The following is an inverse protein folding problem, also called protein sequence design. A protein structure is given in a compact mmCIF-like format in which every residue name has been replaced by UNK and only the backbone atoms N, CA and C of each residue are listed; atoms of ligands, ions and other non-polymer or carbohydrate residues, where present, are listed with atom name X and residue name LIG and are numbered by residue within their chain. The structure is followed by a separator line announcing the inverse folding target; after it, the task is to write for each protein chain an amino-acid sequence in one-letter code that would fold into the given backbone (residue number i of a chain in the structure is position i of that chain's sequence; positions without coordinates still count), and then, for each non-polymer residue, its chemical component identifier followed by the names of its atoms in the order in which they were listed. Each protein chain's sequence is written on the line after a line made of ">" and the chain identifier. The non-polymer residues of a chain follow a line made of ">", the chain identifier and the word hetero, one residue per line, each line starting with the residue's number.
data_IF_991292804274
#
_entry.id   IF_991292804274
#
_cell.length_a   1.000
_cell.length_b   1.000
_cell.length_c   1.000
_cell.angle_alpha   90.00
_cell.angle_beta   90.00
_cell.angle_gamma   90.00
#
_symmetry.space_group_name_H-M   'P 1'
#
loop_
_entity.id
_entity.type
_entity.pdbx_description
1 polymer ?
#
# COMPACT_ATOMS: atom_id res chain seq x y z
N UNK A 1 -30.60 -18.07 -16.78
CA UNK A 1 -29.92 -17.91 -17.78
C UNK A 1 -30.33 -16.39 -17.56
N UNK A 2 -29.26 -15.62 -17.57
CA UNK A 2 -29.54 -13.94 -18.18
C UNK A 2 -27.64 -13.82 -18.95
N UNK A 3 -28.03 -13.75 -20.04
CA UNK A 3 -27.23 -13.37 -20.95
C UNK A 3 -26.15 -12.72 -20.38
N UNK A 4 -24.98 -12.40 -20.91
CA UNK A 4 -24.11 -11.23 -20.54
C UNK A 4 -24.38 -9.96 -21.62
N UNK A 5 -24.65 -9.13 -21.19
CA UNK A 5 -24.98 -7.98 -21.82
C UNK A 5 -23.00 -7.83 -22.19
N UNK A 6 -23.08 -7.42 -23.48
CA UNK A 6 -21.42 -7.24 -24.06
C UNK A 6 -21.59 -5.97 -24.37
N UNK A 7 -20.61 -5.38 -23.33
CA UNK A 7 -20.37 -4.12 -23.84
C UNK A 7 -18.82 -4.29 -23.52
N UNK A 8 -17.91 -3.64 -23.96
CA UNK A 8 -16.48 -4.11 -24.20
C UNK A 8 -15.70 -3.71 -22.62
N UNK A 9 -16.49 -3.96 -21.68
CA UNK A 9 -16.02 -3.88 -20.52
C UNK A 9 -16.02 -5.76 -19.87
N UNK A 10 -14.31 -5.77 -19.68
CA UNK A 10 -14.38 -7.11 -18.31
C UNK A 10 -15.10 -7.79 -17.66
N UNK A 11 -16.11 -8.77 -17.67
CA UNK A 11 -17.03 -9.13 -17.07
C UNK A 11 -17.00 -9.31 -15.65
N UNK A 12 -16.80 -8.78 -14.59
CA UNK A 12 -16.87 -8.93 -13.11
C UNK A 12 -17.77 -9.93 -12.48
N UNK A 13 -17.01 -10.91 -11.97
CA UNK A 13 -17.73 -12.03 -11.32
C UNK A 13 -19.10 -11.46 -10.48
N UNK A 14 -19.87 -12.13 -10.50
CA UNK A 14 -21.09 -11.28 -10.04
C UNK A 14 -21.66 -13.15 -9.32
N UNK A 15 -21.44 -13.26 -8.00
CA UNK A 15 -21.65 -14.29 -6.79
C UNK A 15 -23.22 -14.14 -6.44
N UNK A 16 -23.65 -15.30 -6.03
CA UNK A 16 -25.25 -15.33 -5.42
C UNK A 16 -25.21 -16.85 -4.65
N UNK A 17 -26.02 -16.52 -3.38
CA UNK A 17 -26.12 -17.70 -2.85
C UNK A 17 -26.30 -18.85 -3.11
N UNK A 18 -27.63 -18.54 -4.28
CA UNK A 18 -27.80 -20.04 -5.13
C UNK A 18 -26.89 -20.20 -6.18
N UNK A 19 -25.78 -19.68 -6.03
CA UNK A 19 -24.75 -20.44 -6.98
C UNK A 19 -24.10 -21.93 -7.02
N UNK A 20 -23.83 -22.82 -7.15
CA UNK A 20 -23.24 -23.68 -7.26
C UNK A 20 -21.46 -23.73 -6.57
N UNK A 21 -21.12 -22.89 -6.88
CA UNK A 21 -19.95 -22.19 -6.37
C UNK A 21 -19.72 -21.27 -5.46
N UNK A 22 -21.06 -21.34 -4.64
CA UNK A 22 -21.36 -20.08 -3.75
C UNK A 22 -20.15 -20.21 -2.48
N UNK A 23 -19.97 -21.23 -1.77
CA UNK A 23 -19.04 -21.32 -0.75
C UNK A 23 -18.11 -21.68 -0.71
N UNK A 24 -17.96 -22.65 -1.98
CA UNK A 24 -16.11 -22.35 -2.42
C UNK A 24 -15.62 -21.30 -3.26
N UNK A 25 -16.20 -19.99 -3.55
CA UNK A 25 -15.88 -18.61 -3.61
C UNK A 25 -16.07 -18.34 -2.49
N UNK A 26 -16.60 -17.83 -1.24
CA UNK A 26 -16.59 -17.42 -0.11
C UNK A 26 -15.51 -18.08 0.52
N UNK A 27 -15.19 -19.49 0.66
CA UNK A 27 -13.52 -19.98 1.23
C UNK A 27 -12.35 -19.39 0.63
N UNK A 28 -12.54 -19.26 -0.80
CA UNK A 28 -11.37 -18.49 -1.55
C UNK A 28 -11.04 -17.38 -0.91
N UNK A 29 -12.08 -16.56 -0.79
CA UNK A 29 -11.75 -15.46 0.00
C UNK A 29 -10.86 -15.48 1.18
N UNK A 30 -10.91 -16.66 2.23
CA UNK A 30 -9.60 -16.72 2.72
C UNK A 30 -8.27 -17.11 3.10
N UNK A 31 -7.41 -16.20 2.30
CA UNK A 31 -5.95 -16.39 1.30
C UNK A 31 -4.74 -15.74 2.32
N UNK A 32 -4.00 -16.14 1.92
CA UNK A 32 -2.87 -15.70 2.52
C UNK A 32 -1.70 -15.38 1.30
N UNK A 33 -1.18 -14.37 0.88
CA UNK A 33 -0.26 -14.25 -0.14
C UNK A 33 0.70 -14.47 -0.22
N UNK A 34 1.16 -15.55 -1.36
CA UNK A 34 2.89 -16.45 -1.17
C UNK A 34 3.29 -15.63 -2.49
N UNK A 35 5.07 -16.01 -2.32
CA UNK A 35 5.65 -15.95 -3.00
C UNK A 35 5.43 -17.02 -4.01
N UNK A 36 5.57 -16.92 -5.22
CA UNK A 36 6.29 -18.59 -6.02
C UNK A 36 7.98 -18.94 -6.28
N UNK A 37 7.72 -19.87 -6.05
CA UNK A 37 8.88 -20.83 -5.82
C UNK A 37 10.29 -20.40 -7.11
N UNK A 38 9.75 -19.86 -7.83
CA UNK A 38 10.60 -18.97 -8.56
C UNK A 38 11.12 -17.46 -8.07
N UNK A 39 9.96 -16.55 -7.60
CA UNK A 39 10.41 -15.42 -6.92
C UNK A 39 11.62 -15.61 -5.82
N UNK A 40 11.00 -16.80 -5.20
CA UNK A 40 12.16 -17.16 -4.29
C UNK A 40 13.60 -17.21 -4.21
N UNK A 41 13.47 -18.30 -5.34
CA UNK A 41 15.09 -18.34 -5.89
C UNK A 41 15.49 -17.11 -6.24
N UNK A 42 14.87 -16.09 -7.19
CA UNK A 42 15.60 -15.15 -7.87
C UNK A 42 15.84 -14.09 -6.44
N UNK A 43 14.78 -13.85 -5.84
CA UNK A 43 15.68 -13.24 -4.11
C UNK A 43 16.67 -13.28 -3.69
N UNK A 44 16.34 -14.40 -3.54
CA UNK A 44 17.99 -15.20 -3.04
C UNK A 44 19.33 -14.91 -3.60
N UNK A 45 19.08 -14.98 -5.11
CA UNK A 45 20.60 -15.32 -5.69
C UNK A 45 20.85 -13.60 -5.91
N UNK A 46 19.56 -12.53 -5.85
CA UNK A 46 20.21 -11.75 -5.57
C UNK A 46 20.69 -10.67 -4.53
N UNK A 47 19.80 -11.44 -3.31
CA UNK A 47 20.24 -10.76 -2.17
C UNK A 47 21.54 -11.35 -1.81
N UNK A 48 22.42 -13.01 -1.92
CA UNK A 48 23.71 -13.30 -2.04
C UNK A 48 24.62 -12.49 -2.78
N UNK A 49 24.02 -11.89 -4.09
CA UNK A 49 25.18 -11.33 -5.10
C UNK A 49 25.32 -9.85 -4.17
N UNK A 50 24.28 -9.27 -3.55
CA UNK A 50 24.22 -7.96 -2.77
C UNK A 50 25.69 -8.19 -1.95
N UNK A 51 25.29 -8.73 -0.99
CA UNK A 51 26.38 -9.46 0.05
C UNK A 51 27.57 -9.48 -0.70
N UNK A 52 28.08 -10.23 -1.80
CA UNK A 52 29.35 -10.52 -1.89
C UNK A 52 30.05 -9.62 -2.85
N UNK A 53 28.88 -8.66 -3.35
CA UNK A 53 29.15 -7.80 -4.67
C UNK A 53 28.86 -6.28 -4.43
N UNK A 54 28.34 -5.83 -3.42
CA UNK A 54 27.77 -4.65 -2.95
C UNK A 54 27.46 -3.99 -4.12
N UNK A 55 28.12 -2.58 -4.34
CA UNK A 55 27.35 -1.71 -5.18
C UNK A 55 27.46 -2.06 -6.80
N UNK A 56 28.79 -2.83 -7.02
CA UNK A 56 28.69 -3.71 -8.56
C UNK A 56 27.22 -4.42 -8.77
N UNK A 57 26.72 -5.51 -8.03
CA UNK A 57 25.44 -5.71 -7.71
C UNK A 57 24.27 -5.14 -7.74
N UNK A 58 24.27 -3.77 -7.21
CA UNK A 58 23.43 -2.83 -7.51
C UNK A 58 22.81 -2.43 -9.05
N UNK A 59 24.42 -2.21 -9.21
CA UNK A 59 23.78 -1.48 -10.62
C UNK A 59 23.65 -2.43 -11.92
N UNK A 60 24.46 -3.72 -11.54
CA UNK A 60 24.42 -4.61 -12.53
C UNK A 60 22.09 -4.92 -12.23
N UNK A 61 21.86 -5.42 -11.40
CA UNK A 61 20.74 -5.65 -11.69
C UNK A 61 19.78 -4.17 -11.93
N UNK A 62 20.00 -2.85 -11.71
CA UNK A 62 19.85 -1.91 -12.41
C UNK A 62 19.65 -1.95 -13.76
N UNK A 63 20.74 -2.40 -13.95
CA UNK A 63 20.72 -2.48 -15.37
C UNK A 63 19.89 -3.82 -16.26
N UNK A 64 19.88 -4.51 -15.74
CA UNK A 64 19.58 -5.86 -15.99
C UNK A 64 17.99 -5.61 -15.93
N UNK A 65 17.36 -5.19 -15.36
CA UNK A 65 15.87 -4.61 -14.79
C UNK A 65 15.30 -3.27 -15.67
N UNK A 66 16.32 -2.47 -16.93
CA UNK A 66 15.85 -1.74 -17.35
C UNK A 66 15.57 -0.73 -16.66
N UNK A 67 16.61 -0.57 -16.06
CA UNK A 67 16.80 0.71 -15.46
C UNK A 67 18.43 1.13 -16.11
N UNK A 68 18.55 2.45 -15.42
CA UNK A 68 19.77 3.47 -16.31
C UNK A 68 20.89 2.88 -15.45
N UNK A 69 22.22 2.93 -16.22
CA UNK A 69 23.57 2.60 -16.48
C UNK A 69 23.95 3.90 -15.52
N UNK A 70 24.12 3.79 -14.21
CA UNK A 70 24.75 4.56 -13.30
C UNK A 70 25.94 3.99 -12.66
N UNK A 71 26.66 4.77 -12.30
CA UNK A 71 28.14 4.47 -11.85
C UNK A 71 28.08 4.11 -9.79
N UNK A 72 28.89 4.06 -9.39
CA UNK A 72 28.63 4.06 -8.24
C UNK A 72 28.39 5.28 -7.28
N UNK A 73 28.96 6.47 -7.78
CA UNK A 73 29.17 7.74 -7.60
C UNK A 73 27.58 8.28 -7.68
N UNK A 74 26.73 7.55 -8.46
CA UNK A 74 25.76 8.46 -9.28
C UNK A 74 24.57 7.58 -8.66
N UNK A 75 24.72 7.02 -7.87
CA UNK A 75 23.55 5.87 -6.83
C UNK A 75 22.74 6.79 -5.88
N UNK A 76 23.64 7.52 -4.98
CA UNK A 76 23.34 8.52 -4.39
C UNK A 76 22.47 10.13 -4.78
N UNK A 77 21.20 10.38 -4.62
CA UNK A 77 20.74 11.62 -4.61
C UNK A 77 21.77 13.05 -3.90
N UNK A 78 22.19 13.87 -4.97
CA UNK A 78 22.69 15.05 -3.91
C UNK A 78 22.24 15.99 -3.33
N UNK A 79 22.47 16.31 -1.99
CA UNK A 79 22.09 16.98 -0.89
C UNK A 79 21.33 17.85 -1.26
N UNK A 80 22.16 18.75 -2.46
CA UNK A 80 22.11 20.09 -3.28
C UNK A 80 20.43 20.11 -3.81
N UNK A 81 20.41 18.45 -4.92
CA UNK A 81 19.17 18.29 -5.77
C UNK A 81 17.91 17.88 -5.13
N UNK A 82 18.14 17.49 -4.23
CA UNK A 82 17.39 16.84 -3.09
C UNK A 82 16.59 18.19 -2.28
N UNK A 83 17.37 18.93 -1.83
CA UNK A 83 16.66 20.54 -1.12
C UNK A 83 16.37 21.93 -2.07
N UNK A 84 16.81 21.13 -3.51
CA UNK A 84 16.47 22.38 -4.51
C UNK A 84 14.56 21.63 -4.97
N UNK A 85 14.48 20.46 -4.65
CA UNK A 85 13.08 19.83 -5.56
C UNK A 85 12.18 20.50 -5.76
N UNK A 86 11.62 20.60 -4.11
CA UNK A 86 10.79 21.29 -3.49
C UNK A 86 10.53 22.76 -4.06
N UNK A 87 11.67 23.53 -4.13
CA UNK A 87 11.79 25.20 -4.69
C UNK A 87 10.93 25.02 -5.89
N UNK A 88 11.72 23.91 -6.79
CA UNK A 88 11.29 23.65 -8.28
C UNK A 88 9.95 23.76 -9.03
N UNK A 89 9.37 22.88 -8.09
CA UNK A 89 7.74 23.17 -7.97
C UNK A 89 7.42 24.03 -8.44
N UNK A 90 6.01 24.19 -9.03
CA UNK A 90 5.07 25.05 -9.69
C UNK A 90 3.98 25.32 -8.43
N UNK A 91 3.90 25.96 -7.85
CA UNK A 91 2.92 26.81 -6.96
C UNK A 91 1.73 25.99 -6.48
N UNK A 92 0.43 25.35 -7.57
CA UNK A 92 -0.39 24.32 -6.65
C UNK A 92 0.27 23.35 -6.02
N UNK A 93 1.25 22.79 -6.92
CA UNK A 93 1.73 21.32 -6.79
C UNK A 93 2.22 21.23 -5.37
N UNK A 94 2.99 22.70 -5.08
CA UNK A 94 3.81 22.55 -3.67
C UNK A 94 2.77 23.23 -2.36
N UNK A 95 1.16 23.41 -2.76
CA UNK A 95 0.66 23.91 -1.76
C UNK A 95 0.19 22.40 -1.78
N UNK A 96 -0.48 21.52 -2.74
CA UNK A 96 -0.89 20.24 -2.17
C UNK A 96 -0.35 19.62 -1.19
N UNK A 97 1.33 19.11 -2.14
CA UNK A 97 2.64 18.52 -1.21
C UNK A 97 1.90 18.79 0.62
N UNK A 98 2.11 20.07 0.21
CA UNK A 98 2.31 20.88 1.99
C UNK A 98 0.99 20.50 2.61
N UNK A 99 -0.18 21.08 2.26
CA UNK A 99 -1.39 20.19 2.69
C UNK A 99 -1.54 18.64 3.17
N UNK A 100 -0.68 17.84 2.24
CA UNK A 100 -1.05 16.71 2.07
C UNK A 100 -0.40 16.41 3.60
N UNK A 101 1.12 16.89 3.54
CA UNK A 101 2.37 16.51 4.60
C UNK A 101 2.05 16.87 5.78
N UNK A 102 1.11 18.14 6.20
CA UNK A 102 0.43 18.93 7.28
C UNK A 102 -0.34 17.64 8.22
N UNK A 103 -1.38 17.44 7.21
CA UNK A 103 -2.33 16.25 7.98
C UNK A 103 -1.35 15.26 8.26
N UNK A 104 -0.79 14.41 7.16
CA UNK A 104 -0.49 13.14 7.70
C UNK A 104 0.47 13.54 9.03
N UNK A 105 1.54 14.72 9.07
CA UNK A 105 2.30 15.05 10.40
C UNK A 105 1.29 14.74 11.52
N UNK A 106 0.15 15.93 11.36
CA UNK A 106 -0.77 15.58 12.27
C UNK A 106 -1.10 14.29 12.86
N UNK A 107 -1.74 13.95 12.05
CA UNK A 107 -2.40 12.23 12.53
C UNK A 107 -0.98 11.14 13.11
N UNK A 108 0.26 10.86 12.31
CA UNK A 108 0.98 10.47 12.58
C UNK A 108 1.88 10.75 14.29
N UNK A 109 1.51 12.23 14.37
CA UNK A 109 1.96 12.71 15.87
C UNK A 109 1.49 12.37 17.51
N UNK A 110 -0.40 11.81 16.33
CA UNK A 110 -0.80 11.26 17.94
C UNK A 110 -1.38 9.77 17.33
N UNK A 111 -0.89 9.28 16.84
CA UNK A 111 -0.06 7.94 16.68
C UNK A 111 0.85 7.22 17.62
N UNK A 112 1.76 8.01 18.00
CA UNK A 112 3.23 8.16 18.50
C UNK A 112 2.61 7.34 19.69
N UNK A 113 3.26 6.51 20.54
CA UNK A 113 3.02 5.88 21.34
C UNK A 113 3.81 6.56 22.71
N UNK A 114 3.48 6.68 23.96
CA UNK A 114 4.21 7.83 25.29
C UNK A 114 4.42 6.42 25.73
N UNK A 115 5.59 7.19 26.54
CA UNK A 115 6.03 6.34 27.52
C UNK A 115 5.17 6.31 28.88
N UNK A 116 5.34 5.24 29.47
CA UNK A 116 4.24 5.33 30.94
C UNK A 116 5.42 5.00 32.20
N UNK A 117 5.00 4.66 33.12
CA UNK A 117 5.48 4.23 34.76
C UNK A 117 4.44 4.45 35.03
N UNK A 118 4.58 3.01 36.18
CA UNK A 118 3.53 2.76 37.64
C UNK A 118 4.09 1.86 38.12
N UNK A 119 3.25 2.33 39.52
CA UNK A 119 3.25 1.31 40.61
C UNK A 119 2.91 -0.40 40.66
N UNK A 120 3.74 -1.26 40.39
CA UNK A 120 2.53 -2.67 40.95
C UNK A 120 2.06 -2.58 42.39
N UNK A 121 1.37 -3.85 42.00
CA UNK A 121 0.76 -4.18 43.60
C UNK A 121 2.00 -4.23 44.91
N UNK A 122 2.94 -4.88 44.18
CA UNK A 122 4.18 -5.40 45.63
C UNK A 122 5.15 -3.78 45.86
N UNK A 123 4.25 -2.39 44.96
CA UNK A 123 5.66 -1.23 45.03
C UNK A 123 6.38 -1.26 44.02
N UNK A 124 6.78 -2.18 43.28
CA UNK A 124 8.05 -1.76 42.23
C UNK A 124 7.16 -0.80 41.24
N UNK A 125 8.28 -0.10 40.95
CA UNK A 125 8.05 0.82 39.39
C UNK A 125 8.14 0.27 38.48
N UNK A 126 7.48 0.04 37.17
CA UNK A 126 7.87 -0.51 36.42
C UNK A 126 7.08 0.40 35.42
N UNK A 127 7.18 0.24 33.64
CA UNK A 127 7.08 0.89 32.89
C UNK A 127 8.06 1.00 31.14
N UNK A 128 7.18 0.83 30.07
CA UNK A 128 7.40 1.16 28.54
C UNK A 128 8.27 2.54 28.32
N UNK A 129 9.52 2.16 27.86
CA UNK A 129 10.23 3.06 27.15
C UNK A 129 10.14 3.23 25.45
N UNK A 130 9.88 4.08 24.38
CA UNK A 130 9.21 3.69 23.19
C UNK A 130 10.81 5.28 22.81
N UNK A 131 11.65 4.40 22.43
CA UNK A 131 12.62 4.89 21.96
C UNK A 131 12.59 4.94 19.83
N UNK A 132 13.08 6.12 19.15
CA UNK A 132 13.26 5.53 17.67
C UNK A 132 14.11 4.89 17.46
N UNK A 133 14.29 4.00 16.12
CA UNK A 133 15.20 4.00 15.36
C UNK A 133 16.15 5.29 15.11
N UNK A 134 17.42 4.57 15.05
CA UNK A 134 18.53 5.37 14.71
C UNK A 134 18.63 5.50 13.24
N UNK A 135 18.42 4.64 12.72
CA UNK A 135 18.33 4.61 10.81
C UNK A 135 17.20 3.82 10.57
N UNK A 136 16.52 4.27 9.57
CA UNK A 136 15.42 3.75 8.70
C UNK A 136 15.82 3.45 7.22
N UNK A 137 14.99 2.96 6.75
CA UNK A 137 14.90 2.65 5.31
C UNK A 137 13.85 2.40 4.58
N UNK A 138 13.27 3.18 3.56
CA UNK A 138 12.35 3.65 2.79
C UNK A 138 12.13 3.38 1.79
N UNK A 139 11.25 2.08 1.42
CA UNK A 139 11.57 1.80 -0.11
C UNK A 139 10.28 2.55 -0.80
N UNK A 140 10.38 3.31 -1.89
CA UNK A 140 9.38 4.00 -2.94
C UNK A 140 9.48 3.46 -3.90
N UNK A 141 8.10 2.96 -4.46
CA UNK A 141 8.03 2.25 -5.64
C UNK A 141 8.34 3.24 -6.79
N UNK A 142 9.11 2.63 -8.04
CA UNK A 142 9.15 3.48 -9.20
C UNK A 142 8.21 3.01 -10.20
N UNK A 143 8.05 3.45 -10.99
CA UNK A 143 7.41 3.15 -12.18
C UNK A 143 6.67 4.12 -12.92
N UNK A 144 5.69 3.42 -13.84
CA UNK A 144 5.01 4.52 -14.81
C UNK A 144 3.96 5.82 -14.08
N UNK A 145 4.46 5.83 -12.39
CA UNK A 145 4.02 7.42 -11.81
C UNK A 145 4.36 7.31 -10.83
N UNK A 146 4.99 8.51 -10.63
CA UNK A 146 5.76 9.11 -8.94
C UNK A 146 5.09 8.63 -7.84
N UNK A 147 5.25 7.48 -6.72
CA UNK A 147 4.35 7.64 -5.50
C UNK A 147 4.73 8.68 -5.11
N UNK A 148 4.49 9.14 -4.53
CA UNK A 148 4.82 10.81 -3.96
C UNK A 148 3.87 10.33 -2.38
N UNK A 149 2.63 10.12 -2.44
CA UNK A 149 2.16 10.04 -0.99
C UNK A 149 3.10 8.45 0.04
N UNK A 150 3.18 7.47 -0.90
CA UNK A 150 4.19 7.00 -0.31
C UNK A 150 5.25 7.52 0.41
N UNK A 151 6.17 7.89 0.09
CA UNK A 151 7.06 9.21 0.00
C UNK A 151 6.85 9.98 1.29
N UNK A 152 5.20 10.74 1.11
CA UNK A 152 5.25 11.33 2.25
C UNK A 152 5.11 10.32 3.90
N UNK A 153 4.24 9.50 3.11
CA UNK A 153 3.53 9.19 4.47
C UNK A 153 3.90 8.05 5.18
N UNK A 154 5.27 7.13 4.14
CA UNK A 154 6.48 6.85 5.51
C UNK A 154 7.58 7.42 6.27
N UNK A 155 8.26 8.84 5.32
CA UNK A 155 9.02 9.74 5.97
C UNK A 155 8.44 10.34 7.10
N UNK A 156 7.38 10.79 7.01
CA UNK A 156 6.41 11.46 8.32
C UNK A 156 6.55 11.24 9.34
N UNK A 157 6.29 9.78 9.10
CA UNK A 157 5.68 8.86 10.60
C UNK A 157 7.33 8.74 11.34
N UNK A 158 8.57 8.38 10.64
CA UNK A 158 9.77 8.00 10.67
C UNK A 158 10.44 9.42 11.01
N UNK A 159 9.87 10.49 10.56
CA UNK A 159 10.43 12.08 11.20
C UNK A 159 9.45 12.18 12.77
N UNK A 160 8.15 12.06 12.36
CA UNK A 160 7.66 12.31 13.41
C UNK A 160 7.65 11.35 15.04
N UNK A 161 8.00 10.07 14.57
CA UNK A 161 9.09 9.01 15.66
C UNK A 161 10.02 10.16 16.10
N UNK A 162 10.99 10.71 15.73
CA UNK A 162 11.96 11.51 15.72
C UNK A 162 13.46 10.55 15.35
N UNK A 163 13.35 9.73 14.23
CA UNK A 163 14.47 9.18 13.17
C UNK A 163 15.21 10.19 12.92
N UNK A 164 16.26 10.16 13.10
CA UNK A 164 17.64 11.55 12.52
C UNK A 164 17.85 10.57 11.81
N UNK A 165 17.92 9.56 10.74
CA UNK A 165 18.40 9.05 9.52
C UNK A 165 17.36 8.14 8.93
N UNK A 166 16.59 8.68 7.91
CA UNK A 166 16.06 8.39 7.05
C UNK A 166 16.20 8.54 5.26
N UNK A 167 16.44 7.27 5.61
CA UNK A 167 16.73 6.93 4.01
C UNK A 167 15.86 6.43 3.00
N UNK A 168 15.71 6.72 1.60
CA UNK A 168 14.65 6.13 1.26
C UNK A 168 15.69 5.68 -0.34
N UNK A 169 14.98 4.31 -0.84
CA UNK A 169 15.67 4.62 -2.19
C UNK A 169 14.42 3.84 -3.25
N UNK A 170 14.75 4.08 -4.45
CA UNK A 170 13.80 4.52 -5.55
C UNK A 170 14.57 4.29 -6.60
N UNK A 171 13.98 3.28 -7.56
CA UNK A 171 14.62 3.54 -8.89
C UNK A 171 14.29 4.78 -9.75
N UNK A 172 15.44 4.98 -10.61
CA UNK A 172 15.47 6.40 -11.53
C UNK A 172 14.49 6.06 -12.93
N UNK A 173 14.66 7.17 -13.31
CA UNK A 173 14.04 7.02 -14.91
C UNK A 173 15.19 6.49 -15.65
N UNK A 174 14.42 6.21 -16.81
CA UNK A 174 15.76 5.74 -17.89
C UNK A 174 16.91 7.33 -18.00
N UNK A 175 16.78 8.07 -17.78
CA UNK A 175 17.38 9.21 -18.06
C UNK A 175 18.59 9.37 -16.78
N UNK A 176 18.65 8.28 -15.58
CA UNK A 176 19.33 8.33 -14.79
C UNK A 176 18.68 9.56 -13.22
N UNK A 177 17.55 9.94 -13.85
CA UNK A 177 16.83 10.62 -12.98
C UNK A 177 15.48 10.39 -12.07
N UNK A 178 15.30 10.82 -10.58
CA UNK A 178 14.18 10.81 -9.74
C UNK A 178 13.55 11.61 -10.21
N UNK A 179 12.03 11.87 -10.41
CA UNK A 179 11.40 12.79 -10.61
C UNK A 179 11.05 13.96 -9.43
N UNK A 180 11.27 15.53 -10.04
CA UNK A 180 10.88 16.56 -9.13
C UNK A 180 9.88 16.45 -8.32
N UNK A 181 8.66 15.80 -8.18
CA UNK A 181 7.47 15.87 -7.03
C UNK A 181 7.83 14.67 -5.89
N UNK A 182 8.73 13.50 -6.99
CA UNK A 182 9.02 12.78 -5.68
C UNK A 182 10.25 13.09 -4.61
N UNK A 183 11.36 13.72 -5.14
CA UNK A 183 12.33 14.14 -4.22
C UNK A 183 11.82 15.56 -3.62
N UNK A 184 10.68 15.93 -4.00
CA UNK A 184 10.38 17.45 -3.20
C UNK A 184 9.46 16.64 -1.45
N UNK A 185 8.98 15.63 -2.29
CA UNK A 185 7.77 15.12 -0.89
C UNK A 185 9.26 14.64 -0.31
N UNK A 186 10.12 13.42 -0.64
CA UNK A 186 11.23 12.91 0.36
C UNK A 186 12.18 14.11 1.30
N UNK A 187 12.26 15.25 0.57
CA UNK A 187 12.98 16.25 1.19
C UNK A 187 11.81 16.98 2.27
N UNK A 188 10.30 17.27 1.89
CA UNK A 188 9.16 17.82 2.65
C UNK A 188 9.00 16.86 4.32
N UNK A 189 9.38 15.51 3.93
CA UNK A 189 9.07 14.43 4.89
C UNK A 189 10.15 14.23 5.68
N UNK A 190 11.11 14.95 5.40
CA UNK A 190 12.67 14.56 6.28
C UNK A 190 13.10 13.29 5.84
N UNK A 191 13.41 13.12 4.52
CA UNK A 191 14.70 12.11 4.49
C UNK A 191 16.05 12.68 4.23
N UNK A 192 16.41 12.07 4.81
CA UNK A 192 18.26 12.17 4.83
C UNK A 192 18.97 11.77 3.92
N UNK A 193 18.89 11.18 2.92
CA UNK A 193 19.65 10.40 1.80
C UNK A 193 18.52 9.99 0.99
N UNK A 194 18.88 9.69 -0.62
CA UNK A 194 18.01 9.02 -1.54
C UNK A 194 19.00 8.63 -2.15
N UNK A 195 18.55 7.28 -2.61
CA UNK A 195 19.48 6.52 -3.39
C UNK A 195 18.56 5.73 -4.48
N UNK A 196 19.49 5.94 -6.10
CA UNK A 196 18.53 5.41 -6.90
C UNK A 196 18.81 3.99 -7.27
N UNK A 197 17.89 3.38 -6.44
CA UNK A 197 18.08 1.92 -7.15
C UNK A 197 16.83 1.22 -6.62
N UNK A 198 16.14 0.13 -7.04
CA UNK A 198 15.13 0.12 -6.85
C UNK A 198 15.11 -1.47 -6.80
N UNK A 199 13.84 -2.40 -7.03
CA UNK A 199 13.56 -3.70 -6.35
C UNK A 199 14.31 -4.21 -5.25
N UNK A 200 14.59 -5.96 -5.57
CA UNK A 200 14.85 -6.75 -4.31
C UNK A 200 15.88 -6.46 -3.90
N UNK A 201 17.34 -5.91 -4.85
CA UNK A 201 18.61 -5.48 -4.70
C UNK A 201 18.44 -4.16 -3.39
N UNK A 202 17.34 -3.09 -3.69
CA UNK A 202 17.49 -1.96 -3.24
C UNK A 202 17.32 -2.52 -1.17
N UNK A 203 16.30 -3.84 -1.13
CA UNK A 203 15.91 -4.02 0.29
C UNK A 203 17.12 -4.92 0.46
N UNK A 204 18.00 -5.32 0.06
CA UNK A 204 19.11 -6.02 0.28
C UNK A 204 20.11 -5.24 0.88
N UNK A 205 20.49 -3.81 -0.21
CA UNK A 205 21.49 -3.34 0.51
C UNK A 205 20.82 -2.18 1.63
N UNK A 206 19.87 -1.94 1.98
CA UNK A 206 19.29 -1.74 3.18
C UNK A 206 19.57 -2.02 4.07
N UNK A 207 19.33 -3.42 4.15
CA UNK A 207 19.50 -4.38 5.36
C UNK A 207 21.24 -5.29 5.33
N UNK A 208 21.73 -5.33 3.91
CA UNK A 208 22.85 -5.95 4.33
C UNK A 208 24.14 -4.45 4.31
N UNK A 209 23.83 -3.30 3.88
CA UNK A 209 24.76 -2.54 3.41
C UNK A 209 25.56 -3.00 2.40
N UNK A 210 25.71 -1.90 2.23
CA UNK A 210 27.17 -1.66 0.71
C UNK A 210 27.87 -0.62 0.71
N UNK A 211 29.14 -0.55 0.20
CA UNK A 211 30.12 0.12 0.29
C UNK A 211 29.32 1.63 -0.07
N UNK A 212 28.45 1.96 -0.52
CA UNK A 212 27.71 3.43 -0.71
C UNK A 212 26.60 3.50 0.30
N UNK A 213 25.71 2.49 0.71
CA UNK A 213 24.43 2.69 1.37
C UNK A 213 24.65 1.90 2.52
N UNK A 214 24.96 2.43 3.91
CA UNK A 214 24.69 1.98 5.26
C UNK A 214 23.94 1.12 5.61
N UNK A 215 23.98 0.43 6.17
CA UNK A 215 22.83 -0.76 6.74
C UNK A 215 21.74 0.24 7.62
N UNK A 216 20.05 -0.09 7.52
CA UNK A 216 19.41 0.38 8.50
C UNK A 216 18.56 -0.51 9.96
N UNK A 217 18.20 -0.06 10.81
CA UNK A 217 17.69 -0.81 11.69
C UNK A 217 15.92 -1.54 10.89
N UNK A 218 15.43 -0.36 10.73
CA UNK A 218 14.26 -1.22 9.94
C UNK A 218 14.26 -0.67 8.40
N UNK A 219 13.25 -1.69 7.91
CA UNK A 219 12.59 -1.05 6.13
C UNK A 219 11.39 -0.36 6.14
N UNK A 220 10.88 0.52 5.66
CA UNK A 220 9.55 0.56 5.26
C UNK A 220 9.10 0.62 3.68
N UNK A 221 7.62 0.69 3.45
CA UNK A 221 7.29 0.79 1.69
C UNK A 221 6.77 -0.82 1.45
N UNK A 222 5.86 0.20 0.49
CA UNK A 222 5.45 -1.28 -0.39
C UNK A 222 6.33 -1.83 -1.99
N UNK A 223 5.55 -2.61 -2.55
CA UNK A 223 6.79 -2.95 -3.67
C UNK A 223 5.84 -4.09 -3.88
N UNK A 224 6.64 -4.56 -5.32
CA UNK A 224 6.40 -5.78 -5.88
C UNK A 224 6.92 -7.03 -5.18
N UNK A 225 6.39 -8.16 -5.91
CA UNK A 225 6.72 -9.30 -5.44
C UNK A 225 8.01 -9.36 -4.84
N UNK A 226 8.81 -8.97 -5.68
CA UNK A 226 10.14 -9.47 -5.09
C UNK A 226 10.64 -8.64 -4.00
N UNK A 227 9.87 -7.36 -4.12
CA UNK A 227 10.44 -6.54 -2.68
C UNK A 227 9.99 -6.86 -1.63
N UNK A 228 8.69 -7.45 -1.97
CA UNK A 228 7.78 -8.03 -0.57
C UNK A 228 8.72 -9.47 -0.02
N UNK A 229 8.96 -10.33 -1.45
CA UNK A 229 9.70 -11.44 -1.05
C UNK A 229 11.57 -11.42 -0.48
N UNK A 230 11.97 -9.91 -0.68
CA UNK A 230 13.59 -9.61 -0.26
C UNK A 230 13.16 -9.18 1.31
N UNK A 231 12.55 -8.22 1.75
CA UNK A 231 11.97 -8.20 2.73
C UNK A 231 11.66 -9.36 3.76
N UNK A 232 10.94 -10.27 2.93
CA UNK A 232 10.46 -11.71 4.16
C UNK A 232 11.94 -12.64 4.18
N UNK A 233 12.79 -12.68 3.24
CA UNK A 233 13.85 -13.08 3.29
C UNK A 233 14.81 -12.85 4.10
N UNK A 234 14.78 -11.09 4.32
CA UNK A 234 15.73 -10.37 5.18
C UNK A 234 15.26 -10.24 6.73
N UNK A 235 14.19 -10.54 7.00
CA UNK A 235 13.52 -10.97 8.41
C UNK A 235 14.29 -11.56 8.99
N UNK A 236 14.26 -10.55 10.36
CA UNK A 236 15.40 -11.41 11.67
C UNK A 236 16.91 -10.62 10.86
N UNK A 237 17.22 -10.33 10.04
CA UNK A 237 18.79 -9.36 9.76
C UNK A 237 18.30 -8.33 10.19
N UNK A 238 17.05 -7.64 9.18
CA UNK A 238 16.54 -6.13 9.46
C UNK A 238 15.06 -6.22 9.96
N UNK A 239 14.34 -5.47 10.38
CA UNK A 239 13.09 -5.33 11.01
C UNK A 239 12.64 -4.86 9.75
N UNK A 240 11.14 -5.32 9.58
CA UNK A 240 10.40 -4.68 8.45
C UNK A 240 8.83 -4.70 9.11
N UNK A 241 8.93 -3.51 8.24
CA UNK A 241 7.04 -3.00 8.59
C UNK A 241 6.61 -3.99 8.39
N UNK A 242 5.53 -4.67 7.02
CA UNK A 242 4.69 -5.50 6.32
C UNK A 242 5.14 -6.46 5.52
N UNK A 243 4.58 -7.19 4.99
CA UNK A 243 4.69 -7.77 3.77
C UNK A 243 3.38 -8.08 3.36
N UNK A 244 3.14 -6.71 2.00
CA UNK A 244 1.88 -6.34 1.38
C UNK A 244 1.94 -7.16 0.22
N UNK A 245 0.78 -7.66 -0.31
CA UNK A 245 0.47 -8.10 -1.43
C UNK A 245 -0.01 -7.19 -2.34
N UNK A 246 -0.98 -7.38 -3.61
CA UNK A 246 -1.76 -6.63 -4.11
C UNK A 246 -2.83 -5.53 -3.07
N UNK A 247 -2.86 -4.81 -3.99
CA UNK A 247 -3.82 -3.20 -2.87
C UNK A 247 -4.86 -4.12 -3.21
N UNK A 248 -5.95 -4.12 -2.09
CA UNK A 248 -7.21 -4.17 -1.65
C UNK A 248 -8.51 -3.19 -1.50
N UNK A 249 -9.89 -3.40 -2.10
CA UNK A 249 -10.75 -2.99 -1.94
C UNK A 249 -11.64 -3.92 -0.83
N UNK A 250 -11.90 -4.07 0.26
CA UNK A 250 -13.76 -4.31 0.20
C UNK A 250 -14.80 -3.47 0.59
N UNK A 251 -15.97 -3.24 -0.63
CA UNK A 251 -17.11 -2.08 0.12
C UNK A 251 -18.04 -3.27 0.53
N UNK A 252 -18.86 -2.62 1.77
CA UNK A 252 -20.00 -3.02 2.38
C UNK A 252 -20.98 -2.32 1.84
N UNK A 253 -22.53 -2.42 1.07
CA UNK A 253 -23.47 -1.47 1.07
C UNK A 253 -24.36 -2.45 0.90
N UNK A 254 -24.98 -1.75 1.98
CA UNK A 254 -27.20 -1.94 2.27
C UNK A 254 -27.82 -1.31 1.01
N UNK A 255 -29.20 -1.69 1.20
CA UNK A 255 -30.23 -1.27 -0.07
C UNK A 255 -30.37 0.54 -0.57
N UNK A 256 -29.29 1.60 0.63
CA UNK A 256 -29.50 2.55 0.95
C UNK A 256 -28.59 3.22 0.32
N UNK A 257 -27.31 2.64 0.19
CA UNK A 257 -26.23 2.68 -0.64
C UNK A 257 -25.94 3.71 -2.18
N UNK A 258 -25.55 5.01 -2.04
CA UNK A 258 -25.20 4.92 -4.03
C UNK A 258 -24.66 4.44 -4.59
N UNK A 259 -25.26 3.74 -5.46
CA UNK A 259 -24.54 2.59 -6.19
C UNK A 259 -23.41 3.29 -7.02
N UNK A 260 -23.30 4.50 -7.18
CA UNK A 260 -22.14 5.22 -8.19
C UNK A 260 -21.03 5.82 -7.02
N UNK A 261 -21.73 5.81 -6.07
CA UNK A 261 -20.15 6.14 -5.03
C UNK A 261 -19.29 4.44 -4.69
N UNK A 262 -20.61 3.62 -4.51
CA UNK A 262 -19.39 2.09 -4.57
C UNK A 262 -18.80 1.58 -5.95
N UNK A 263 -19.40 2.37 -6.91
CA UNK A 263 -18.60 1.80 -7.98
C UNK A 263 -17.58 2.53 -8.22
N UNK A 264 -17.03 3.96 -8.06
CA UNK A 264 -15.99 4.80 -7.68
C UNK A 264 -15.06 4.19 -6.81
N UNK A 265 -15.51 3.67 -5.75
CA UNK A 265 -14.54 3.17 -4.67
C UNK A 265 -13.82 2.20 -5.55
N UNK A 266 -14.53 1.27 -5.90
CA UNK A 266 -14.28 -0.07 -6.26
C UNK A 266 -13.54 0.06 -7.42
N UNK A 267 -13.56 0.54 -8.19
CA UNK A 267 -12.63 1.55 -9.60
C UNK A 267 -11.65 2.19 -9.03
N UNK A 268 -11.41 2.76 -8.10
CA UNK A 268 -10.11 3.52 -7.54
C UNK A 268 -9.50 2.50 -6.72
N UNK A 269 -9.81 1.43 -6.38
CA UNK A 269 -8.86 0.35 -6.10
C UNK A 269 -8.36 -0.57 -7.43
N UNK A 270 -9.45 -0.35 -8.56
CA UNK A 270 -9.14 -1.55 -9.31
C UNK A 270 -7.88 -0.84 -10.30
N UNK A 271 -7.85 0.22 -10.48
CA UNK A 271 -7.10 1.29 -11.80
C UNK A 271 -5.42 1.18 -10.85
N UNK A 272 -4.82 0.29 -9.91
CA UNK A 272 -3.98 1.05 -9.07
C UNK A 272 -3.35 -0.19 -9.82
N UNK A 273 -3.26 -1.22 -10.02
CA UNK A 273 -2.69 -2.16 -10.38
C UNK A 273 -3.26 -3.51 -11.13
N UNK A 274 -3.14 -4.27 -12.03
CA UNK A 274 -3.37 -5.37 -13.11
C UNK A 274 -3.64 -6.46 -12.02
N UNK A 275 -3.43 -6.36 -10.73
CA UNK A 275 -3.59 -7.90 -10.25
C UNK A 275 -4.46 -7.23 -8.49
N UNK A 276 -4.59 -5.84 -8.64
CA UNK A 276 -6.01 -5.72 -7.26
C UNK A 276 -6.92 -5.85 -7.34
N UNK A 277 -7.58 -6.26 -6.19
CA UNK A 277 -8.16 -7.21 -5.59
C UNK A 277 -9.74 -5.74 -5.12
N UNK A 278 -10.88 -6.46 -6.08
CA UNK A 278 -12.31 -4.89 -5.78
C UNK A 278 -13.13 -6.52 -5.22
N UNK A 279 -13.88 -6.28 -4.09
CA UNK A 279 -14.90 -6.94 -3.64
C UNK A 279 -16.06 -6.04 -2.98
N UNK A 280 -17.54 -6.20 -3.37
CA UNK A 280 -18.61 -5.85 -2.66
C UNK A 280 -18.74 -6.64 -2.37
N UNK A 281 -19.57 -6.27 -1.22
CA UNK A 281 -20.58 -7.63 -0.16
C UNK A 281 -22.11 -6.69 0.27
N UNK A 282 -22.99 -7.22 -0.69
CA UNK A 282 -24.40 -6.26 -0.16
C UNK A 282 -25.09 -7.63 -0.08
N UNK A 283 -26.23 -7.01 0.54
CA UNK A 283 -27.49 -8.50 1.10
C UNK A 283 -28.50 -7.78 0.35
N UNK A 284 -28.96 -6.86 -0.48
CA UNK A 284 -29.52 -6.56 -1.67
C UNK A 284 -29.29 -6.54 -3.41
N UNK A 285 -30.42 -7.38 -3.43
CA UNK A 285 -30.24 -7.94 -5.31
C UNK A 285 -30.01 -6.82 -5.94
N UNK A 286 -31.12 -5.45 -5.93
CA UNK A 286 -31.06 -4.42 -7.05
C UNK A 286 -30.14 -3.57 -6.88
N UNK A 287 -29.43 -3.29 -5.39
CA UNK A 287 -28.03 -2.72 -5.33
C UNK A 287 -27.04 -3.78 -5.89
N UNK A 288 -26.87 -4.50 -5.85
CA UNK A 288 -26.18 -5.38 -7.00
C UNK A 288 -25.90 -5.11 -7.90
N UNK A 289 -27.09 -5.33 -8.50
CA UNK A 289 -27.39 -4.79 -9.89
C UNK A 289 -26.78 -3.59 -10.38
N UNK A 290 -27.42 -2.53 -9.84
CA UNK A 290 -26.91 -1.31 -9.91
C UNK A 290 -25.98 -1.13 -9.70
N UNK A 291 -24.41 -1.08 -8.84
CA UNK A 291 -23.18 -1.18 -8.47
C UNK A 291 -22.56 -1.99 -10.42
N UNK A 292 -22.86 -3.07 -10.97
CA UNK A 292 -22.76 -3.35 -11.67
C UNK A 292 -22.73 -2.95 -13.34
N UNK A 293 -24.05 -1.90 -13.27
CA UNK A 293 -23.82 -1.14 -14.51
C UNK A 293 -23.32 -0.04 -14.40
N UNK A 294 -23.11 0.54 -12.84
CA UNK A 294 -22.27 1.69 -12.76
C UNK A 294 -20.76 1.66 -12.56
N UNK A 295 -20.16 0.39 -12.74
CA UNK A 295 -18.90 0.13 -12.22
C UNK A 295 -18.57 0.26 -14.49
N UNK A 296 -19.21 -0.57 -15.12
CA UNK A 296 -18.98 -0.30 -16.78
C UNK A 296 -19.15 1.10 -17.22
N UNK A 297 -19.87 1.82 -16.42
CA UNK A 297 -20.62 2.94 -17.20
C UNK A 297 -19.51 3.86 -16.50
N UNK A 298 -18.79 3.64 -15.47
CA UNK A 298 -17.87 4.66 -14.70
C UNK A 298 -16.46 3.91 -15.34
N UNK A 299 -15.87 2.99 -15.99
CA UNK A 299 -14.79 2.46 -16.17
C UNK A 299 -14.47 3.03 -17.46
N UNK A 300 -15.44 2.79 -18.60
CA UNK A 300 -15.42 2.97 -19.70
C UNK A 300 -14.94 4.84 -19.95
N UNK A 301 -15.00 5.71 -19.20
CA UNK A 301 -14.56 7.11 -18.27
C UNK A 301 -12.98 7.00 -18.35
N UNK A 302 -12.43 6.29 -17.62
CA UNK A 302 -11.02 5.92 -17.22
C UNK A 302 -9.96 6.09 -18.15
N UNK A 303 -8.79 6.48 -17.66
CA UNK A 303 -7.38 6.73 -18.82
C UNK A 303 -6.89 5.52 -18.83
N UNK A 304 -6.88 4.64 -17.55
CA UNK A 304 -6.12 3.27 -17.32
C UNK A 304 -7.07 1.72 -17.81
N UNK A 305 -7.91 2.12 -18.95
CA UNK A 305 -8.62 1.47 -19.13
C UNK A 305 -7.48 -0.45 -19.46
N UNK A 306 -6.59 -0.33 -19.82
CA UNK A 306 -5.67 -1.50 -19.94
C UNK A 306 -5.25 -2.52 -18.53
N UNK A 307 -5.35 -1.53 -17.30
CA UNK A 307 -5.53 -2.06 -15.98
C UNK A 307 -6.38 -2.54 -15.66
N UNK A 308 -7.17 -1.38 -15.93
CA UNK A 308 -8.65 -1.82 -15.36
C UNK A 308 -9.28 -3.26 -16.09
N UNK A 309 -9.43 -3.70 -17.06
CA UNK A 309 -9.66 -4.89 -18.15
C UNK A 309 -8.70 -5.76 -17.68
N UNK A 310 -7.95 -6.11 -16.67
CA UNK A 310 -7.60 -7.09 -16.23
C UNK A 310 -7.52 -7.38 -14.52
N UNK A 311 -7.40 -5.78 -13.50
CA UNK A 311 -8.22 -5.86 -12.77
C UNK A 311 -9.52 -6.31 -12.04
N UNK A 312 -10.20 -6.00 -13.04
CA UNK A 312 -11.61 -6.34 -13.02
C UNK A 312 -11.98 -8.10 -13.00
N UNK A 313 -11.63 -8.23 -13.69
CA UNK A 313 -11.39 -9.67 -13.68
C UNK A 313 -10.92 -10.48 -12.91
N UNK A 314 -10.67 -10.10 -11.67
CA UNK A 314 -10.22 -10.38 -10.18
C UNK A 314 -11.31 -9.82 -9.23
N UNK A 315 -12.10 -8.64 -9.49
CA UNK A 315 -13.13 -7.89 -8.88
C UNK A 315 -14.74 -8.79 -9.07
N UNK A 316 -14.98 -9.08 -8.16
CA UNK A 316 -16.23 -9.69 -7.75
C UNK A 316 -17.35 -8.94 -6.90
N UNK A 317 -18.79 -8.98 -7.20
CA UNK A 317 -19.83 -8.61 -6.70
C UNK A 317 -20.26 -9.35 -6.04
N UNK A 318 -20.83 -9.75 -5.13
CA UNK A 318 -20.89 -10.81 -3.87
C UNK A 318 -22.34 -10.43 -3.25
N UNK A 319 -23.56 -11.40 -3.71
CA UNK A 319 -24.71 -11.13 -2.74
C UNK A 319 -24.92 -11.92 -1.74
N UNK A 320 -24.90 -11.53 -0.17
CA UNK A 320 -25.29 -12.38 0.94
C UNK A 320 -26.35 -12.10 0.90
N UNK A 321 -26.74 -14.00 2.16
CA UNK A 321 -27.99 -13.84 2.55
C UNK A 321 -28.41 -12.93 3.91
N UNK A 322 -27.62 -12.28 4.83
CA UNK A 322 -27.75 -11.23 5.44
C UNK A 322 -26.18 -10.32 5.41
N UNK A 323 -26.76 -8.90 6.44
CA UNK A 323 -25.29 -8.02 6.68
C UNK A 323 -24.13 -8.67 7.48
N UNK A 324 -25.19 -9.78 8.46
CA UNK A 324 -24.00 -10.40 9.25
C UNK A 324 -23.06 -11.16 8.46
N UNK A 325 -23.43 -11.88 7.71
CA UNK A 325 -22.70 -12.88 6.50
C UNK A 325 -21.36 -11.78 6.10
N UNK A 326 -22.31 -10.65 5.41
CA UNK A 326 -21.17 -9.60 4.58
C UNK A 326 -19.97 -9.65 6.12
N UNK A 327 -20.23 -9.16 7.09
CA UNK A 327 -19.23 -9.12 8.56
C UNK A 327 -18.12 -10.39 8.44
N UNK A 328 -18.75 -11.22 8.69
CA UNK A 328 -18.21 -12.55 8.40
C UNK A 328 -17.22 -12.82 7.77
N UNK A 329 -17.60 -12.21 6.43
CA UNK A 329 -16.86 -12.78 5.00
C UNK A 329 -15.28 -11.85 5.61
N UNK A 330 -16.13 -10.37 5.91
CA UNK A 330 -14.74 -9.17 5.86
C UNK A 330 -13.95 -9.66 6.92
N UNK A 331 -14.25 -9.74 8.26
CA UNK A 331 -13.03 -10.58 8.41
C UNK A 331 -12.25 -11.25 7.82
N UNK A 332 -13.00 -12.77 7.27
CA UNK A 332 -12.15 -13.90 7.01
C UNK A 332 -11.26 -13.26 5.91
N UNK A 333 -12.03 -12.32 5.02
CA UNK A 333 -10.90 -11.77 4.13
C UNK A 333 -10.21 -11.09 4.45
N UNK A 334 -9.97 -9.80 5.71
CA UNK A 334 -9.31 -9.26 6.23
C UNK A 334 -8.96 -7.98 5.08
N UNK A 335 -9.26 -6.82 4.13
CA UNK A 335 -8.85 -6.17 3.88
C UNK A 335 -8.14 -4.89 3.69
N UNK A 336 -7.38 -4.81 3.09
CA UNK A 336 -6.30 -3.63 3.50
C UNK A 336 -7.57 -2.41 3.65
N UNK A 337 -8.31 -2.24 2.73
CA UNK A 337 -8.96 -1.14 2.83
C UNK A 337 -10.37 -1.65 2.87
N UNK A 338 -11.62 -0.80 3.49
CA UNK A 338 -12.98 -1.65 4.08
C UNK A 338 -13.98 -0.36 3.48
N UNK A 339 -14.63 0.27 2.86
CA UNK A 339 -15.49 1.46 2.80
C UNK A 339 -16.87 0.58 3.02
N UNK A 340 -17.16 1.62 3.77
CA UNK A 340 -18.64 1.16 4.92
C UNK A 340 -19.97 1.79 4.12
N UNK A 341 -20.36 1.60 2.96
CA UNK A 341 -21.94 2.59 2.43
C UNK A 341 -23.03 2.01 2.80
N UNK A 342 -23.75 2.13 3.97
CA UNK A 342 -24.11 1.74 5.03
C UNK A 342 -25.33 2.79 6.10
N UNK A 343 -26.47 2.65 6.75
CA UNK A 343 -27.16 3.35 7.04
C UNK A 343 -26.37 3.79 8.70
N UNK A 344 -26.01 2.52 9.43
CA UNK A 344 -25.24 2.94 9.99
C UNK A 344 -23.80 2.66 10.04
N UNK A 345 -22.89 2.67 9.67
CA UNK A 345 -21.49 2.62 9.49
C UNK A 345 -20.14 2.24 10.63
N UNK A 346 -20.51 2.90 11.64
CA UNK A 346 -19.99 2.63 13.21
C UNK A 346 -20.59 1.31 13.77
N UNK A 347 -21.83 1.05 13.53
CA UNK A 347 -22.41 -0.26 13.98
C UNK A 347 -21.25 -1.51 13.23
N UNK A 348 -21.45 -1.23 12.31
CA UNK A 348 -20.90 -2.18 11.31
C UNK A 348 -19.05 -2.33 11.21
N UNK A 349 -18.60 -1.26 11.47
CA UNK A 349 -17.43 -0.71 12.13
C UNK A 349 -16.24 -1.97 13.30
N UNK A 350 -17.71 -1.00 14.42
CA UNK A 350 -17.23 -2.30 15.54
C UNK A 350 -17.19 -3.38 15.36
N UNK A 351 -17.37 -4.19 14.78
CA UNK A 351 -17.40 -5.63 14.45
C UNK A 351 -16.74 -5.96 13.59
N UNK A 352 -15.45 -5.43 12.73
CA UNK A 352 -14.63 -5.29 12.60
C UNK A 352 -13.63 -5.49 12.87
N UNK A 353 -12.61 -6.86 12.99
CA UNK A 353 -11.44 -6.88 13.61
C UNK A 353 -10.17 -6.99 13.25
N UNK A 354 -10.42 -7.35 11.64
CA UNK A 354 -9.10 -7.80 10.96
C UNK A 354 -8.98 -6.66 9.70
N UNK A 355 -9.55 -5.71 9.66
CA UNK A 355 -9.51 -4.63 8.59
C UNK A 355 -8.63 -3.30 8.41
N UNK A 356 -7.87 -3.19 7.87
CA UNK A 356 -6.45 -2.17 8.27
C UNK A 356 -7.46 -0.50 8.33
N UNK A 357 -7.75 -0.58 7.14
CA UNK A 357 -8.03 1.27 6.98
C UNK A 357 -10.06 1.06 7.00
N UNK A 358 -10.84 2.00 7.65
CA UNK A 358 -12.13 1.60 8.00
C UNK A 358 -12.60 3.25 7.50
N UNK A 359 -13.91 3.09 5.98
CA UNK A 359 -13.89 4.77 5.76
C UNK A 359 -15.27 4.38 6.08
N UNK A 360 -16.12 5.15 6.62
CA UNK A 360 -17.56 5.78 7.25
C UNK A 360 -18.30 6.13 6.20
N UNK A 361 -19.16 5.37 5.76
CA UNK A 361 -20.38 6.41 5.41
C UNK A 361 -19.98 6.53 4.03
N UNK A 362 -20.82 7.02 2.93
CA UNK A 362 -20.64 7.07 1.74
C UNK A 362 -20.01 8.70 0.85
N UNK A 363 -19.53 9.50 2.16
CA UNK A 363 -19.08 10.90 1.88
C UNK A 363 -17.74 10.32 2.44
N UNK A 364 -17.27 9.03 2.24
CA UNK A 364 -15.68 9.04 2.98
C UNK A 364 -15.29 8.16 2.03
N UNK A 365 -14.64 8.79 0.86
CA UNK A 365 -13.98 8.14 -0.58
C UNK A 365 -12.83 7.18 -0.22
N UNK A 366 -12.75 6.29 -0.43
CA UNK A 366 -11.14 5.76 -0.37
C UNK A 366 -10.24 6.50 -0.52
N UNK A 367 -10.16 7.24 -1.66
CA UNK A 367 -9.44 7.59 -2.60
C UNK A 367 -8.48 9.35 -1.68
N UNK A 368 -9.84 9.72 -1.07
CA UNK A 368 -9.42 10.53 -0.20
C UNK A 368 -8.47 10.21 1.20
N UNK A 369 -8.05 8.92 1.70
CA UNK A 369 -7.20 8.66 2.23
C UNK A 369 -5.84 8.13 1.93
N UNK A 370 -5.75 7.85 0.60
CA UNK A 370 -4.81 7.74 -0.37
C UNK A 370 -4.10 8.82 -0.25
N UNK A 371 -4.35 10.19 0.10
CA UNK A 371 -3.57 11.44 -0.58
C UNK A 371 -4.06 12.45 0.71
N UNK A 372 -5.15 12.72 0.99
CA UNK A 372 -5.13 14.28 2.26
C UNK A 372 -5.36 13.60 3.56
N UNK A 373 -6.13 12.52 4.12
CA UNK A 373 -6.75 13.04 5.19
C UNK A 373 -5.79 12.02 6.62
N UNK A 374 -4.77 11.96 6.00
CA UNK A 374 -3.55 11.61 7.00
C UNK A 374 -3.09 10.51 7.87
N UNK A 375 -3.86 9.77 7.62
CA UNK A 375 -3.72 8.43 7.92
C UNK A 375 -2.69 7.63 7.09
N UNK A 376 -1.45 6.69 7.15
CA UNK A 376 -0.97 5.79 6.04
C UNK A 376 -2.05 4.83 5.49
N UNK A 377 -1.55 4.74 4.09
CA UNK A 377 -2.06 3.90 2.97
C UNK A 377 -1.12 2.37 3.14
N UNK A 378 0.01 2.70 3.62
CA UNK A 378 0.91 1.28 3.73
C UNK A 378 0.32 0.76 4.94
N UNK A 379 -0.45 -0.44 4.17
CA UNK A 379 -1.36 -1.09 4.72
C UNK A 379 -1.33 -2.76 4.54
N UNK A 380 -1.47 -3.79 6.11
CA UNK A 380 -1.48 -4.93 5.63
C UNK A 380 -2.30 -5.25 4.13
N UNK A 381 -1.82 -6.37 3.54
CA UNK A 381 -3.15 -6.54 2.20
C UNK A 381 -2.51 -8.44 2.54
N UNK A 382 -3.58 -9.06 1.05
CA UNK A 382 -3.42 -10.56 1.00
C UNK A 382 -3.50 -11.16 2.64
N UNK A 383 -4.84 -10.88 3.42
CA UNK A 383 -5.41 -11.31 4.06
C UNK A 383 -4.76 -11.39 5.73
N UNK A 384 -3.40 -10.71 5.39
CA UNK A 384 -2.03 -10.41 6.61
C UNK A 384 -2.85 -9.39 8.04
N UNK A 385 -3.89 -8.31 7.70
CA UNK A 385 -4.69 -8.02 8.37
C UNK A 385 -4.93 -8.66 9.89
N UNK A 386 -4.71 -9.94 9.60
CA UNK A 386 -5.11 -11.00 10.86
C UNK A 386 -3.74 -11.26 11.78
N UNK A 387 -2.90 -10.74 11.14
CA UNK A 387 -1.42 -11.43 11.61
C UNK A 387 -0.47 -9.65 12.07
N UNK A 388 -0.77 -8.94 11.71
CA UNK A 388 -0.32 -7.30 11.58
C UNK A 388 -1.36 -6.29 11.57
N UNK A 389 -1.23 -5.52 13.00
CA UNK A 389 -1.57 -4.22 13.47
C UNK A 389 -1.17 -3.06 12.00
N UNK A 390 -2.13 -2.34 11.55
CA UNK A 390 -1.63 -1.20 10.87
C UNK A 390 -1.11 -0.55 11.54
#
# INVERSE_FOLDING_TARGET
>A
MIEPVLGHASVMRIVRPRDKNYARFIRSLDRRARATPAVEKTVRDIIAAVEREGDAALIRYTKKFGGPSLGAKELRVPAKELSAALRSLDAPTKRALSAAHKNIRSFAQRSLRKNWSARNAQGAKVGERFDPFQRVGIYVPGGTAPLVSTALMTCTYAAAAGVPEIVAVTPAGRDGKVKKALLAALHLAGATEVYKVGGAQAVAALACGTKTIRPVAKVFGPGNSYVVEAKRQLFGRVAVDLLPGPSEILVIADRKANPAWVASDLLAQAEHGADSIALLLTDSAPMLAAVAREVERQADKLTRGSILKKSLRSAALVLVPRMADAITIANGFASEHVSLQVGNPAKIAAKLTTSCAIFLGGYSPVAAGDFLVGPSHELPTGGAGKSFAG
#
